data_IF_340001640235
#
_entry.id   IF_340001640235
#
_cell.length_a   1.000
_cell.length_b   1.000
_cell.length_c   1.000
_cell.angle_alpha   90.00
_cell.angle_beta   90.00
_cell.angle_gamma   90.00
#
_symmetry.space_group_name_H-M   'P 1'
#
loop_
_entity.id
_entity.type
_entity.pdbx_description
1 polymer ?
#
# COMPACT_ATOMS: atom_id res chain seq x y z
N UNK A 1 16.37 -16.20 15.67
CA UNK A 1 15.02 -17.15 15.64
C UNK A 1 13.50 -16.37 14.59
N UNK A 2 13.23 -16.79 13.74
CA UNK A 2 11.86 -16.38 12.79
C UNK A 2 10.93 -15.99 14.07
N UNK A 3 10.56 -14.69 14.22
CA UNK A 3 9.33 -14.00 15.16
C UNK A 3 8.12 -14.48 14.67
N UNK A 4 7.49 -15.25 13.21
CA UNK A 4 6.75 -15.77 13.07
C UNK A 4 7.07 -17.23 12.63
N UNK A 5 7.40 -17.76 13.65
CA UNK A 5 7.50 -19.64 13.26
C UNK A 5 6.48 -20.20 12.71
N UNK A 6 5.08 -20.01 12.99
CA UNK A 6 3.94 -20.97 12.44
C UNK A 6 2.99 -19.96 12.23
N UNK A 7 2.11 -20.87 11.31
CA UNK A 7 0.80 -20.01 10.94
C UNK A 7 -0.49 -19.53 11.68
N UNK A 8 -0.20 -20.30 12.74
CA UNK A 8 -0.83 -19.88 14.28
C UNK A 8 -0.22 -18.24 14.86
N UNK A 9 0.91 -18.20 14.63
CA UNK A 9 1.97 -17.14 15.16
C UNK A 9 1.32 -15.83 14.06
N UNK A 10 1.45 -16.07 12.93
CA UNK A 10 0.86 -14.78 11.65
C UNK A 10 -0.68 -14.89 12.23
N UNK A 11 -1.45 -15.88 12.37
CA UNK A 11 -2.94 -15.56 12.76
C UNK A 11 -3.29 -14.13 14.09
N UNK A 12 -2.45 -14.71 14.82
CA UNK A 12 -1.88 -13.95 16.23
C UNK A 12 -1.49 -12.74 15.97
N UNK A 13 -0.42 -12.70 15.50
CA UNK A 13 -0.19 -11.63 15.05
C UNK A 13 -0.81 -10.36 13.99
N UNK A 14 -1.57 -10.99 13.10
CA UNK A 14 -2.99 -10.38 12.52
C UNK A 14 -3.73 -9.87 13.46
N UNK A 15 -4.13 -10.87 14.30
CA UNK A 15 -5.46 -10.19 15.31
C UNK A 15 -4.91 -9.34 15.92
N UNK A 16 -4.14 -9.28 16.12
CA UNK A 16 -3.40 -7.58 17.24
C UNK A 16 -3.37 -6.42 16.29
N UNK A 17 -3.48 -6.39 15.16
CA UNK A 17 -3.29 -5.50 14.07
C UNK A 17 -4.95 -4.77 14.19
N UNK A 18 -4.82 -3.19 13.74
CA UNK A 18 -5.69 -2.50 13.97
C UNK A 18 -6.81 -2.75 13.01
N UNK A 19 -8.12 -2.24 13.71
CA UNK A 19 -9.66 -2.73 12.69
C UNK A 19 -9.20 -3.21 11.20
N UNK A 20 -9.07 -2.07 10.83
CA UNK A 20 -8.84 -1.46 9.64
C UNK A 20 -7.90 -2.20 8.45
N UNK A 21 -6.73 -2.19 9.23
CA UNK A 21 -6.09 -3.34 8.26
C UNK A 21 -6.35 -4.81 8.19
N UNK A 22 -6.86 -5.31 9.22
CA UNK A 22 -7.81 -6.22 9.20
C UNK A 22 -8.96 -6.77 8.65
N UNK A 23 -9.80 -5.48 8.13
CA UNK A 23 -11.22 -5.11 7.04
C UNK A 23 -9.98 -5.53 6.23
N UNK A 24 -9.08 -4.95 5.87
CA UNK A 24 -8.32 -4.72 4.20
C UNK A 24 -7.94 -5.85 4.07
N UNK A 25 -6.91 -6.99 4.89
CA UNK A 25 -6.37 -8.02 4.57
C UNK A 25 -7.54 -9.20 4.94
N UNK A 26 -9.33 -8.83 5.27
CA UNK A 26 -9.89 -9.54 5.71
C UNK A 26 -9.88 -11.32 5.25
N UNK A 27 -9.10 -11.63 3.75
CA UNK A 27 -8.85 -12.80 3.32
C UNK A 27 -7.61 -13.95 3.96
N UNK A 28 -6.95 -12.94 4.26
CA UNK A 28 -5.73 -13.86 4.68
C UNK A 28 -5.56 -14.78 5.68
N UNK A 29 -6.50 -14.83 6.75
CA UNK A 29 -6.10 -16.02 7.59
C UNK A 29 -7.30 -16.95 7.31
N UNK A 30 -8.31 -16.94 6.32
CA UNK A 30 -8.25 -18.18 5.13
C UNK A 30 -7.53 -18.57 4.04
N UNK A 31 -6.71 -17.68 3.76
CA UNK A 31 -5.31 -18.00 2.79
C UNK A 31 -4.03 -18.96 3.36
N UNK A 32 -3.65 -18.17 4.47
CA UNK A 32 -2.97 -19.23 5.47
C UNK A 32 -3.56 -20.42 6.37
N UNK A 33 -5.25 -20.41 6.61
CA UNK A 33 -5.32 -21.81 7.21
C UNK A 33 -5.51 -22.99 6.07
N UNK A 34 -6.07 -23.29 5.06
CA UNK A 34 -6.79 -23.80 4.21
C UNK A 34 -5.79 -25.00 3.28
N UNK A 35 -4.28 -25.17 3.76
CA UNK A 35 -3.49 -26.08 3.31
C UNK A 35 -2.93 -25.64 2.19
N UNK A 36 -3.10 -23.93 1.34
CA UNK A 36 -2.56 -23.35 0.12
C UNK A 36 -1.21 -23.12 0.64
N UNK A 37 -0.22 -23.14 -0.86
CA UNK A 37 1.12 -22.83 -0.75
C UNK A 37 1.23 -21.16 -0.13
N UNK A 38 2.15 -21.14 0.59
CA UNK A 38 2.70 -19.93 1.21
C UNK A 38 2.66 -18.65 0.26
N UNK A 39 3.36 -18.90 -1.39
CA UNK A 39 3.42 -18.10 -2.61
C UNK A 39 1.81 -17.79 -2.33
N UNK A 40 0.97 -18.21 -2.34
CA UNK A 40 -0.63 -17.71 -2.55
C UNK A 40 -0.87 -16.50 -1.85
N UNK A 41 -0.89 -16.51 -0.15
CA UNK A 41 -0.76 -15.25 0.78
C UNK A 41 -0.02 -13.96 0.68
N UNK A 42 1.29 -14.97 0.26
CA UNK A 42 2.05 -13.62 0.20
C UNK A 42 1.52 -13.15 -1.22
N UNK A 43 1.43 -14.14 -2.73
CA UNK A 43 1.01 -13.00 -3.64
C UNK A 43 -0.09 -11.78 -3.27
N UNK A 44 -0.91 -12.44 -2.20
CA UNK A 44 -2.41 -11.67 -1.97
C UNK A 44 -2.09 -10.58 -1.36
N UNK A 45 -1.16 -10.56 -0.35
CA UNK A 45 -0.75 -9.09 0.96
C UNK A 45 0.03 -8.14 -0.30
N UNK A 46 0.60 -8.45 -1.48
CA UNK A 46 1.39 -7.49 -2.15
C UNK A 46 0.48 -7.24 -3.14
N UNK A 47 -0.20 -7.44 -4.00
CA UNK A 47 -1.95 -7.32 -4.24
C UNK A 47 -2.21 -6.33 -3.80
N UNK A 48 -2.71 -6.23 -2.27
CA UNK A 48 -3.78 -5.86 -1.39
C UNK A 48 -2.27 -3.97 -1.27
N UNK A 49 -1.23 -4.38 -1.12
CA UNK A 49 -0.40 -3.59 -1.02
C UNK A 49 -0.17 -2.23 -2.28
N UNK A 50 -0.11 -2.70 -3.33
CA UNK A 50 -0.12 -2.00 -4.42
C UNK A 50 -1.18 -1.25 -4.54
N UNK A 51 -2.60 -1.89 -4.04
CA UNK A 51 -3.84 -1.40 -4.75
C UNK A 51 -3.67 -0.42 -3.05
N UNK A 52 -3.30 -0.35 -2.09
CA UNK A 52 -3.27 0.46 -1.26
C UNK A 52 -2.19 1.61 -1.54
N UNK A 53 -0.97 1.38 -2.08
CA UNK A 53 -0.57 2.83 -2.55
C UNK A 53 -1.21 3.22 -3.73
N UNK A 54 -1.75 2.88 -4.68
CA UNK A 54 -2.57 3.85 -5.84
C UNK A 54 -3.42 4.55 -4.61
N UNK A 55 -4.54 3.82 -3.57
CA UNK A 55 -5.27 4.80 -2.90
C UNK A 55 -4.57 6.05 -2.18
N UNK A 56 -3.40 5.69 -2.19
CA UNK A 56 -2.57 6.70 -0.74
C UNK A 56 -2.18 7.68 -2.13
N UNK A 57 -1.88 7.31 -3.35
CA UNK A 57 -1.75 8.49 -4.25
C UNK A 57 -2.76 9.08 -4.73
N UNK A 58 -3.18 8.45 -4.92
CA UNK A 58 -5.10 8.55 -5.76
C UNK A 58 -5.36 9.78 -4.25
N UNK A 59 -5.21 9.48 -3.12
CA UNK A 59 -5.99 10.19 -2.08
C UNK A 59 -5.63 11.46 -1.94
N UNK A 60 -4.51 11.52 -1.64
CA UNK A 60 -3.69 12.64 -1.49
C UNK A 60 -3.67 14.07 -2.96
N UNK A 61 -3.74 13.27 -3.72
CA UNK A 61 -3.98 14.37 -5.25
C UNK A 61 -5.33 14.74 -4.67
N UNK A 62 -6.39 14.14 -4.67
CA UNK A 62 -7.94 14.67 -4.50
C UNK A 62 -7.60 15.37 -3.25
N UNK A 63 -7.25 14.91 -2.33
CA UNK A 63 -7.62 15.48 -0.85
C UNK A 63 -6.65 17.04 -0.45
N UNK A 64 -5.47 16.88 -0.57
CA UNK A 64 -4.40 18.04 -0.59
C UNK A 64 -4.61 19.07 -1.43
N UNK A 65 -4.60 18.30 -3.03
CA UNK A 65 -4.43 19.44 -4.27
C UNK A 65 -5.44 19.25 -4.87
N UNK A 66 -6.21 18.88 -4.26
CA UNK A 66 -7.91 19.30 -4.75
C UNK A 66 -8.05 18.63 -6.21
N UNK A 67 -7.45 17.82 -6.86
CA UNK A 67 -7.85 17.19 -8.00
C UNK A 67 -8.77 16.53 -8.16
N UNK A 68 -9.61 16.57 -9.70
CA UNK A 68 -10.71 16.43 -9.85
C UNK A 68 -10.71 14.38 -10.07
N UNK A 69 -11.38 14.05 -9.36
CA UNK A 69 -11.62 12.76 -8.89
C UNK A 69 -11.83 11.61 -10.02
N UNK A 70 -12.28 12.07 -11.27
CA UNK A 70 -12.16 11.53 -12.28
C UNK A 70 -11.02 11.65 -13.22
N UNK A 71 -10.69 12.38 -13.52
CA UNK A 71 -9.16 12.94 -13.78
C UNK A 71 -8.22 11.81 -13.41
N UNK A 72 -8.23 12.17 -11.84
CA UNK A 72 -7.12 11.49 -10.97
C UNK A 72 -7.35 9.94 -11.35
N UNK A 73 -8.30 9.56 -11.19
CA UNK A 73 -8.78 7.85 -10.99
C UNK A 73 -8.17 7.79 -12.11
N UNK A 74 -8.43 8.40 -13.70
CA UNK A 74 -7.91 7.73 -14.93
C UNK A 74 -6.55 7.08 -15.07
N UNK A 75 -6.05 8.61 -14.26
CA UNK A 75 -4.26 8.71 -14.58
C UNK A 75 -4.02 7.74 -13.83
N UNK A 76 -4.28 7.26 -12.81
CA UNK A 76 -3.78 6.38 -11.88
C UNK A 76 -3.72 4.95 -12.23
N UNK A 77 -4.67 4.67 -13.38
CA UNK A 77 -5.57 3.80 -14.10
C UNK A 77 -4.23 2.65 -15.55
N UNK A 78 -3.45 4.10 -15.64
CA UNK A 78 -2.34 3.88 -16.82
C UNK A 78 -1.53 4.12 -16.01
N UNK A 79 -1.11 4.98 -15.15
CA UNK A 79 0.18 4.62 -14.36
C UNK A 79 0.87 3.51 -14.03
N UNK A 80 1.85 2.87 -14.24
CA UNK A 80 2.98 2.05 -14.00
C UNK A 80 3.69 2.14 -12.62
N UNK A 81 3.39 1.78 -11.50
CA UNK A 81 4.10 2.07 -10.66
C UNK A 81 5.20 1.50 -9.81
N UNK A 82 6.40 1.72 -10.26
CA UNK A 82 7.30 0.63 -9.84
C UNK A 82 7.67 1.70 -8.36
N UNK A 83 8.27 0.40 -7.42
CA UNK A 83 9.05 0.71 -5.91
C UNK A 83 9.63 2.04 -5.87
N UNK A 84 10.37 2.20 -6.43
CA UNK A 84 10.92 3.86 -6.72
C UNK A 84 10.00 4.78 -6.88
N UNK A 85 9.57 4.65 -8.04
CA UNK A 85 8.56 5.62 -8.60
C UNK A 85 7.11 5.84 -7.32
N UNK A 86 6.57 5.08 -6.79
CA UNK A 86 5.80 5.15 -5.60
C UNK A 86 6.77 6.20 -4.56
N UNK A 87 7.88 6.14 -4.52
CA UNK A 87 8.68 6.47 -3.26
C UNK A 87 8.80 8.22 -3.63
N UNK A 88 9.19 8.37 -4.70
CA UNK A 88 9.20 9.85 -5.48
C UNK A 88 7.98 10.40 -5.96
N UNK A 89 6.50 10.02 -6.05
CA UNK A 89 5.71 10.41 -6.50
C UNK A 89 4.83 10.75 -4.97
N UNK A 90 5.01 10.08 -3.88
CA UNK A 90 4.55 9.93 -2.65
C UNK A 90 5.18 11.36 -2.39
N UNK A 91 6.55 11.32 -2.17
CA UNK A 91 7.31 12.70 -1.81
C UNK A 91 6.63 14.06 -2.38
N UNK A 92 6.51 14.14 -3.82
CA UNK A 92 5.73 15.26 -4.79
C UNK A 92 4.69 15.34 -4.24
N UNK A 93 3.75 14.32 -3.83
CA UNK A 93 2.21 14.59 -3.40
C UNK A 93 1.81 15.02 -1.91
N UNK A 94 2.70 14.43 -0.85
CA UNK A 94 2.97 14.15 0.56
C UNK A 94 3.31 15.65 0.88
N UNK A 95 4.67 16.12 0.59
CA UNK A 95 5.63 17.14 0.55
C UNK A 95 6.91 16.86 1.59
N UNK A 96 6.90 15.19 2.08
CA UNK A 96 8.01 14.68 2.95
C UNK A 96 7.91 13.24 2.19
N UNK A 97 9.07 12.83 2.46
CA UNK A 97 9.51 11.58 2.02
C UNK A 97 8.42 10.27 2.85
N UNK A 98 8.60 8.98 2.70
CA UNK A 98 8.23 8.18 3.78
C UNK A 98 9.31 8.03 4.83
N UNK A 99 8.86 7.93 6.34
CA UNK A 99 10.26 7.30 6.97
C UNK A 99 10.69 5.86 6.95
N UNK A 100 11.80 6.24 7.19
CA UNK A 100 12.90 4.98 6.62
C UNK A 100 12.34 3.70 7.54
N UNK A 101 11.56 3.86 8.20
CA UNK A 101 10.68 2.90 9.02
C UNK A 101 9.78 2.05 8.09
N UNK A 102 8.93 2.80 7.78
CA UNK A 102 8.40 2.46 6.55
C UNK A 102 8.76 1.55 5.20
N UNK A 103 10.18 2.60 4.98
CA UNK A 103 10.88 1.82 3.91
C UNK A 103 11.36 0.37 3.99
N UNK A 104 11.61 0.43 5.05
CA UNK A 104 12.36 -0.92 5.60
C UNK A 104 11.74 -2.08 5.39
N UNK A 105 10.39 -1.75 6.15
CA UNK A 105 9.66 -2.80 6.20
C UNK A 105 8.89 -3.54 4.84
N UNK A 106 8.90 -2.29 3.75
CA UNK A 106 8.13 -3.18 2.60
C UNK A 106 9.09 -3.65 1.96
N UNK A 107 10.95 -2.83 2.21
CA UNK A 107 12.26 -3.21 1.52
C UNK A 107 12.69 -4.97 1.92
N UNK A 108 12.33 -5.42 3.55
CA UNK A 108 12.45 -6.41 4.03
C UNK A 108 11.31 -7.50 3.42
N UNK A 109 10.28 -7.25 3.05
CA UNK A 109 8.83 -8.25 2.76
C UNK A 109 9.24 -8.56 1.06
N UNK A 110 9.86 -7.56 0.77
CA UNK A 110 9.93 -7.55 -1.30
C UNK A 110 10.94 -8.53 -1.48
N UNK A 111 12.26 -8.76 -0.82
CA UNK A 111 13.71 -9.27 -0.39
C UNK A 111 13.02 -11.43 -0.79
N UNK A 112 12.09 -11.21 0.21
CA UNK A 112 11.40 -12.67 0.25
C UNK A 112 10.61 -12.81 -0.75
N UNK A 113 9.43 -11.59 -1.60
CA UNK A 113 8.65 -11.79 -2.88
C UNK A 113 9.34 -11.94 -4.08
N UNK A 114 10.56 -11.56 -4.16
CA UNK A 114 11.33 -11.80 -5.17
C UNK A 114 11.91 -13.12 -5.34
N UNK A 115 12.38 -13.31 -4.55
CA UNK A 115 12.72 -14.91 -4.75
C UNK A 115 11.81 -15.66 -4.41
N UNK A 116 10.71 -15.93 -4.39
CA UNK A 116 9.74 -16.59 -4.83
C UNK A 116 8.96 -16.68 -5.87
N UNK A 117 9.09 -15.43 -6.99
CA UNK A 117 8.51 -14.86 -7.67
C UNK A 117 9.68 -15.47 -8.71
N UNK A 118 11.06 -15.72 -8.77
CA UNK A 118 11.65 -15.96 -9.34
C UNK A 118 12.31 -17.19 -9.46
N UNK A 119 11.20 -18.04 -8.91
CA UNK A 119 11.21 -19.55 -8.24
C UNK A 119 12.51 -20.10 -7.40
N UNK A 120 12.63 -19.27 -6.74
CA UNK A 120 13.78 -20.08 -5.58
C UNK A 120 12.69 -20.51 -4.57
N UNK A 121 13.31 -21.35 -4.00
CA UNK A 121 12.78 -22.31 -2.74
C UNK A 121 13.08 -21.59 -0.99
N UNK A 122 12.09 -20.98 -0.91
CA UNK A 122 11.65 -20.05 0.49
C UNK A 122 11.00 -21.00 1.60
N UNK A 123 12.25 -21.05 2.47
CA UNK A 123 11.47 -21.43 3.78
C UNK A 123 9.94 -20.56 4.09
N UNK A 124 9.16 -21.61 4.35
CA UNK A 124 7.48 -20.46 4.55
C UNK A 124 7.77 -20.00 6.17
N UNK A 125 8.68 -20.23 7.29
CA UNK A 125 8.76 -19.03 8.35
C UNK A 125 9.32 -17.63 7.57
N UNK A 126 10.31 -17.58 6.47
CA UNK A 126 10.70 -16.17 5.86
C UNK A 126 9.41 -15.85 4.99
N UNK A 127 8.60 -16.68 4.76
CA UNK A 127 7.11 -15.99 3.98
C UNK A 127 6.53 -15.45 5.09
N UNK A 128 6.46 -16.16 5.92
CA UNK A 128 5.29 -15.80 7.01
C UNK A 128 5.48 -14.12 8.07
N UNK A 129 7.00 -14.40 7.79
CA UNK A 129 7.59 -12.85 8.21
C UNK A 129 7.67 -11.66 7.36
N UNK A 130 7.87 -11.93 5.56
CA UNK A 130 7.53 -11.21 4.76
C UNK A 130 6.16 -10.77 4.43
N UNK A 131 4.59 -11.89 5.23
CA UNK A 131 3.91 -11.41 5.30
C UNK A 131 3.10 -10.56 6.82
N UNK A 132 3.89 -10.16 7.57
CA UNK A 132 3.90 -9.71 9.12
C UNK A 132 4.56 -8.47 9.20
N UNK A 133 5.50 -8.55 7.79
CA UNK A 133 6.43 -7.05 7.68
C UNK A 133 5.50 -6.43 6.56
N UNK A 134 4.84 -7.11 5.73
CA UNK A 134 3.45 -6.31 5.33
C UNK A 134 2.43 -5.82 5.80
N UNK A 135 2.04 -6.30 6.78
CA UNK A 135 0.81 -5.89 7.28
C UNK A 135 1.37 -4.68 8.58
N UNK A 136 2.62 -4.85 9.65
CA UNK A 136 3.80 -3.73 9.57
C UNK A 136 3.30 -2.53 9.00
N UNK A 137 4.32 -2.51 7.15
CA UNK A 137 3.90 -1.66 6.58
C UNK A 137 2.58 -0.80 6.57
N UNK A 138 1.68 -1.59 6.65
CA UNK A 138 -0.07 -1.17 6.26
C UNK A 138 -0.05 0.20 7.39
N UNK A 139 0.34 -0.47 8.91
CA UNK A 139 0.08 0.49 9.66
C UNK A 139 0.82 1.91 9.76
N UNK A 140 2.21 1.36 9.74
CA UNK A 140 3.06 2.96 9.29
C UNK A 140 2.55 3.49 8.01
N UNK A 141 1.89 3.03 7.31
CA UNK A 141 1.69 4.13 5.72
C UNK A 141 0.36 4.72 6.42
N UNK A 142 -0.14 3.82 7.10
CA UNK A 142 -1.65 4.27 7.29
C UNK A 142 -1.51 5.69 8.60
N UNK A 143 -1.00 5.60 9.33
CA UNK A 143 -0.39 6.53 10.37
C UNK A 143 0.27 7.92 9.79
N UNK A 144 1.57 7.53 8.64
CA UNK A 144 1.92 8.68 7.80
C UNK A 144 0.92 9.67 7.80
N UNK A 145 0.19 8.62 6.47
CA UNK A 145 -1.20 9.37 5.65
C UNK A 145 -1.89 10.25 6.67
N UNK A 146 -2.73 9.59 7.48
CA UNK A 146 -3.62 9.99 8.38
C UNK A 146 -2.88 11.33 8.77
N UNK A 147 -1.62 11.46 9.54
CA UNK A 147 -1.33 12.35 9.98
C UNK A 147 -0.90 13.65 9.10
N UNK A 148 -1.20 13.04 7.77
CA UNK A 148 -0.77 14.47 6.74
C UNK A 148 -2.06 15.12 6.23
N UNK A 149 -3.07 13.89 5.72
CA UNK A 149 -4.01 14.33 5.45
C UNK A 149 -5.62 13.65 5.36
N UNK A 150 -5.21 12.72 6.84
CA UNK A 150 -6.35 13.07 7.76
C UNK A 150 -6.99 11.44 7.12
N UNK A 151 -6.38 10.59 6.08
CA UNK A 151 -7.56 9.38 5.48
C UNK A 151 -6.26 8.25 5.87
N UNK A 152 -6.70 7.22 6.03
CA UNK A 152 -6.17 5.92 5.83
C UNK A 152 -5.77 5.04 4.76
N UNK A 153 -5.06 4.28 4.03
CA UNK A 153 -5.51 3.94 2.55
C UNK A 153 -5.08 2.38 3.17
N UNK A 154 -4.98 1.71 3.43
CA UNK A 154 -5.49 0.44 4.49
C UNK A 154 -6.80 0.33 5.33
N UNK A 155 -7.53 1.57 5.01
CA UNK A 155 -8.63 1.67 5.88
C UNK A 155 -10.14 2.05 5.07
N UNK A 156 -10.83 2.75 5.22
CA UNK A 156 -12.43 3.01 4.64
C UNK A 156 -11.98 4.69 3.94
N UNK A 157 -11.75 4.26 2.63
CA UNK A 157 -11.81 5.72 1.98
C UNK A 157 -13.02 6.48 1.46
N UNK A 158 -14.33 6.34 2.28
CA UNK A 158 -15.24 7.11 1.89
C UNK A 158 -15.16 8.27 2.90
N UNK A 159 -15.66 9.17 2.14
CA UNK A 159 -15.75 10.67 2.59
C UNK A 159 -14.57 11.42 2.64
N UNK A 160 -13.64 10.88 2.32
CA UNK A 160 -12.09 10.96 2.68
C UNK A 160 -11.83 12.51 2.56
N UNK A 161 -12.45 13.02 0.97
CA UNK A 161 -12.16 14.40 0.39
C UNK A 161 -12.69 15.36 1.10
N UNK A 162 -13.86 15.30 1.91
CA UNK A 162 -14.34 16.35 2.68
C UNK A 162 -15.08 17.31 1.43
N UNK A 163 -15.41 18.79 2.13
CA UNK A 163 -16.47 19.53 1.68
C UNK A 163 -15.42 20.69 0.25
N UNK A 164 -14.48 20.80 -0.02
CA UNK A 164 -13.40 21.45 -0.94
C UNK A 164 -13.54 21.05 -2.25
N UNK A 165 -14.00 21.65 -2.84
CA UNK A 165 -14.11 22.03 -4.32
C UNK A 165 -12.77 21.42 -5.32
N UNK A 166 -13.21 20.70 -5.97
CA UNK A 166 -12.54 20.48 -6.75
C UNK A 166 -11.73 21.26 -8.07
N UNK A 167 -10.36 21.27 -8.40
CA UNK A 167 -10.35 21.70 -9.57
C UNK A 167 -10.91 21.45 -10.74
N UNK A 168 -10.86 22.18 -12.01
CA UNK A 168 -11.32 21.38 -13.41
C UNK A 168 -9.97 20.50 -13.67
N UNK A 169 -10.34 20.19 -14.70
CA UNK A 169 -9.67 18.55 -15.63
C UNK A 169 -8.29 19.56 -16.12
N UNK A 170 -8.54 20.71 -16.34
CA UNK A 170 -6.74 21.34 -17.46
C UNK A 170 -6.25 21.43 -16.29
N UNK A 171 -6.38 21.80 -15.04
CA UNK A 171 -5.73 22.73 -14.42
C UNK A 171 -5.36 20.73 -13.79
N UNK A 172 -5.80 20.11 -13.24
CA UNK A 172 -5.79 18.95 -12.90
C UNK A 172 -4.76 18.26 -13.71
N UNK A 173 -4.80 18.18 -15.14
CA UNK A 173 -3.44 17.69 -15.62
C UNK A 173 -2.48 18.44 -15.59
N UNK A 174 -1.92 19.40 -15.41
CA UNK A 174 -1.13 20.12 -15.16
C UNK A 174 -0.48 20.23 -13.75
N UNK A 175 -1.36 19.84 -12.75
CA UNK A 175 -0.72 19.29 -11.20
C UNK A 175 -0.65 17.86 -11.80
N UNK A 176 -1.18 17.19 -12.10
CA UNK A 176 -0.70 15.72 -12.05
C UNK A 176 0.91 15.46 -12.93
N UNK A 177 1.13 16.09 -14.04
CA UNK A 177 2.49 16.31 -14.60
C UNK A 177 3.96 16.58 -13.95
N UNK A 178 3.22 17.86 -12.76
CA UNK A 178 3.68 18.21 -11.81
C UNK A 178 4.21 17.74 -10.86
N UNK A 179 3.77 17.00 -10.34
CA UNK A 179 3.87 15.86 -9.02
C UNK A 179 4.17 14.44 -9.78
N UNK A 180 4.79 14.29 -10.87
CA UNK A 180 5.21 13.56 -11.42
C UNK A 180 4.47 12.09 -12.07
N UNK A 181 3.37 12.31 -12.40
CA UNK A 181 2.41 11.24 -12.93
C UNK A 181 2.91 11.15 -13.95
N UNK A 182 2.79 10.56 -15.04
CA UNK A 182 2.55 9.76 -16.67
C UNK A 182 1.31 10.13 -17.17
N UNK A 183 1.41 11.53 -17.27
CA UNK A 183 0.04 12.13 -18.00
C UNK A 183 0.17 12.02 -19.52
N UNK A 184 -0.68 10.65 -20.44
CA UNK A 184 -0.72 10.48 -21.63
C UNK A 184 -1.73 11.56 -22.00
N UNK A 185 -1.13 12.39 -22.84
CA UNK A 185 -1.48 13.41 -23.22
C UNK A 185 -3.27 12.86 -24.08
#
# INVERSE_FOLDING_TARGET
MARIPTYIALNKFYEERAQEVKDYFSHLPNLVGNEFPYDIPLAYVFLRCEQAQNRTLYGGVVKIHRGKREFVSRVMNYQHLTRDGFKDIFKNVFGSPLSKETIEKMEEAEKTRDRVIHGKSVPDNEIREAIADVLEYAELLNNEVSGIAGFKPFGNMKGFKGRADSLDNRTTKWLMKGLGFGVKA
#
